data_IF_700600821695
#
_entry.id   IF_700600821695
#
_cell.length_a   1.000
_cell.length_b   1.000
_cell.length_c   1.000
_cell.angle_alpha   90.00
_cell.angle_beta   90.00
_cell.angle_gamma   90.00
#
_symmetry.space_group_name_H-M   'P 1'
#
loop_
_entity.id
_entity.type
_entity.pdbx_description
1 polymer ?
#
# COMPACT_ATOMS: atom_id res chain seq x y z
N UNK A 1 -0.26 1.69 11.44
CA UNK A 1 -0.32 0.61 9.66
C UNK A 1 -0.82 2.13 8.60
N UNK A 2 -0.17 2.57 7.95
CA UNK A 2 -0.82 4.09 7.18
C UNK A 2 -0.33 3.66 5.52
N UNK A 3 -1.18 3.88 4.38
CA UNK A 3 -0.41 3.38 2.95
C UNK A 3 -0.84 4.98 2.47
N UNK A 4 -0.14 4.94 1.27
CA UNK A 4 0.21 6.66 1.26
C UNK A 4 0.62 6.14 -0.78
N UNK A 5 -0.56 6.76 -1.44
CA UNK A 5 -0.39 6.71 -3.54
C UNK A 5 0.91 7.93 -3.53
N UNK A 6 2.16 7.35 -4.21
CA UNK A 6 2.72 8.75 -4.45
C UNK A 6 2.72 8.65 -5.97
N UNK A 7 2.28 9.63 -6.20
CA UNK A 7 2.08 9.76 -7.48
C UNK A 7 3.32 9.47 -8.85
N UNK A 8 2.82 8.81 -9.85
CA UNK A 8 3.54 8.36 -10.56
C UNK A 8 3.04 8.38 -11.98
N UNK A 9 3.79 8.81 -12.79
CA UNK A 9 2.69 8.66 -14.31
C UNK A 9 3.82 8.01 -16.02
N UNK A 10 4.53 7.48 -15.22
CA UNK A 10 5.56 6.55 -16.35
C UNK A 10 4.97 5.11 -16.12
N UNK A 11 4.21 4.48 -15.03
CA UNK A 11 4.01 2.90 -14.93
C UNK A 11 2.61 3.06 -15.91
N UNK A 12 2.34 2.07 -16.65
CA UNK A 12 0.73 1.63 -17.27
C UNK A 12 1.30 0.01 -17.48
N UNK A 13 0.19 -0.32 -16.39
CA UNK A 13 -0.03 -1.87 -16.13
C UNK A 13 -1.06 -2.44 -16.45
N UNK A 14 -2.18 -3.35 -17.87
CA UNK A 14 -3.34 -3.86 -17.89
C UNK A 14 -4.10 -4.47 -16.72
N UNK A 15 -4.79 -4.28 -15.77
CA UNK A 15 -5.69 -5.37 -14.91
C UNK A 15 -7.19 -5.00 -15.62
N UNK A 16 -7.48 -6.60 -15.12
CA UNK A 16 -9.08 -6.43 -14.97
C UNK A 16 -9.76 -5.87 -13.82
N UNK A 17 -10.35 -5.38 -13.57
CA UNK A 17 -11.27 -4.88 -12.35
C UNK A 17 -12.90 -6.10 -12.25
N UNK A 18 -12.85 -5.63 -10.74
CA UNK A 18 -13.47 -6.69 -10.54
C UNK A 18 -15.45 -6.66 -11.30
N UNK A 19 -15.43 -5.49 -11.83
CA UNK A 19 -16.50 -5.73 -12.95
C UNK A 19 -16.69 -6.16 -14.53
N UNK A 20 -15.39 -6.66 -14.61
CA UNK A 20 -14.36 -6.81 -16.04
C UNK A 20 -14.36 -6.14 -16.84
N UNK A 21 -14.22 -5.08 -16.82
CA UNK A 21 -13.20 -4.13 -17.42
C UNK A 21 -11.71 -4.09 -17.72
N UNK A 22 -10.85 -4.21 -17.99
CA UNK A 22 -9.80 -3.61 -18.16
C UNK A 22 -9.51 -2.11 -17.88
N UNK A 23 -8.77 -1.78 -16.59
CA UNK A 23 -7.94 -1.17 -16.33
C UNK A 23 -6.38 -0.79 -16.06
N UNK A 24 -5.83 0.41 -15.66
CA UNK A 24 -4.46 0.61 -15.41
C UNK A 24 -4.21 0.08 -13.87
N UNK A 25 -3.09 -0.82 -13.56
CA UNK A 25 -3.23 -1.17 -12.18
C UNK A 25 -2.69 0.16 -11.40
N UNK A 26 -2.47 0.75 -12.14
CA UNK A 26 -1.20 1.76 -11.53
C UNK A 26 -2.81 2.81 -11.01
N UNK A 27 -3.47 2.94 -11.48
CA UNK A 27 -5.04 4.23 -10.98
C UNK A 27 -5.37 3.88 -9.78
N UNK A 28 -5.39 4.93 -9.11
CA UNK A 28 -5.70 4.98 -7.87
C UNK A 28 -7.00 5.21 -7.74
N UNK A 29 -7.94 4.98 -7.20
CA UNK A 29 -9.43 5.45 -6.52
C UNK A 29 -9.64 6.41 -5.67
N UNK A 30 -8.58 6.29 -4.98
CA UNK A 30 -8.39 6.90 -3.64
C UNK A 30 -7.87 8.56 -3.91
N UNK A 31 -6.74 8.34 -4.80
CA UNK A 31 -6.43 9.79 -5.06
C UNK A 31 -6.68 10.30 -6.08
N UNK A 32 -7.89 9.40 -7.35
CA UNK A 32 -8.18 10.07 -8.54
C UNK A 32 -7.23 10.22 -9.33
N UNK A 33 -6.03 9.76 -9.39
CA UNK A 33 -4.82 9.79 -9.68
C UNK A 33 -4.07 8.42 -10.08
N UNK A 34 -2.64 8.47 -10.60
CA UNK A 34 -2.08 7.74 -11.24
C UNK A 34 -0.19 7.33 -9.90
N UNK A 35 -0.09 6.39 -9.62
CA UNK A 35 0.73 6.32 -8.68
C UNK A 35 0.60 4.88 -7.82
N UNK A 36 2.04 4.74 -7.24
CA UNK A 36 2.18 3.34 -6.59
C UNK A 36 1.92 3.61 -4.77
N UNK A 37 1.04 2.50 -4.20
CA UNK A 37 0.58 2.36 -2.88
C UNK A 37 1.60 2.35 -2.50
N UNK A 38 2.53 2.80 -1.35
CA UNK A 38 3.21 2.27 -0.24
C UNK A 38 2.85 2.25 1.33
N UNK A 39 2.93 0.98 1.64
CA UNK A 39 2.68 0.83 2.98
C UNK A 39 3.77 1.07 4.03
N UNK A 40 3.65 1.67 5.50
CA UNK A 40 4.82 1.78 6.68
C UNK A 40 3.82 1.75 7.65
N UNK A 41 4.59 0.62 8.83
CA UNK A 41 4.05 0.48 10.02
C UNK A 41 5.01 1.34 10.70
N UNK A 42 4.23 2.17 11.47
CA UNK A 42 4.74 3.44 11.85
C UNK A 42 4.63 3.00 13.85
N UNK A 43 5.98 3.56 14.54
CA UNK A 43 5.25 3.38 15.71
C UNK A 43 4.07 5.15 16.42
N UNK A 44 4.38 4.71 17.82
CA UNK A 44 3.75 5.80 17.98
C UNK A 44 4.03 7.69 17.84
N UNK A 45 5.27 7.12 17.70
CA UNK A 45 6.00 8.65 17.99
C UNK A 45 6.09 9.04 15.95
N UNK A 46 5.76 8.70 15.65
CA UNK A 46 6.31 8.50 13.94
C UNK A 46 7.23 7.96 13.27
N UNK A 47 7.83 7.23 14.04
CA UNK A 47 9.09 6.30 13.19
C UNK A 47 8.79 5.13 12.46
N UNK A 48 9.11 5.47 10.62
CA UNK A 48 8.56 4.29 10.11
C UNK A 48 9.37 2.69 10.97
N UNK A 49 8.97 1.81 11.37
CA UNK A 49 9.77 0.66 11.35
C UNK A 49 9.84 -0.58 10.41
N UNK A 50 8.86 -0.07 9.21
CA UNK A 50 8.83 -0.74 8.28
C UNK A 50 8.18 -0.22 6.97
N UNK A 51 8.97 -0.28 5.82
CA UNK A 51 8.07 0.19 4.84
C UNK A 51 8.13 -0.90 3.27
N UNK A 52 6.91 -0.87 2.70
CA UNK A 52 6.42 -2.18 1.53
C UNK A 52 7.42 -1.51 0.32
N UNK A 53 7.94 -2.19 0.02
CA UNK A 53 7.70 -2.51 -1.42
C UNK A 53 6.98 -1.31 -2.15
N UNK A 54 6.49 -0.82 -3.37
CA UNK A 54 5.72 -0.04 -4.22
C UNK A 54 4.43 -1.18 -4.51
N UNK A 55 3.11 -0.85 -3.90
CA UNK A 55 2.32 -1.47 -4.99
C UNK A 55 1.72 -0.73 -5.83
N UNK A 56 0.69 -1.89 -6.58
CA UNK A 56 0.11 -0.73 -7.90
C UNK A 56 -1.35 0.30 -6.73
N UNK A 57 -1.11 1.41 -8.07
CA UNK A 57 -2.43 2.11 -6.94
C UNK A 57 -3.63 1.70 -6.84
N UNK A 58 -4.05 0.56 -7.62
CA UNK A 58 -5.58 0.41 -7.52
C UNK A 58 -6.06 -0.29 -5.94
N UNK A 59 -4.70 -1.23 -5.56
CA UNK A 59 -4.57 -2.07 -3.93
C UNK A 59 -5.09 -0.76 -2.91
N UNK A 60 -6.14 -1.65 -2.52
CA UNK A 60 -6.60 -1.25 -1.09
C UNK A 60 -6.07 -1.40 -0.29
N UNK A 61 -5.83 -0.05 0.69
CA UNK A 61 -4.93 -0.32 2.17
C UNK A 61 -4.86 -1.82 2.86
N UNK A 62 -6.11 -2.05 3.06
CA UNK A 62 -6.96 -3.21 3.92
C UNK A 62 -6.20 -4.65 3.35
N UNK A 63 -6.58 -4.65 2.01
CA UNK A 63 -5.64 -5.51 1.19
C UNK A 63 -4.34 -5.75 1.23
N UNK A 64 -3.53 -4.81 1.16
CA UNK A 64 -2.11 -4.59 1.08
C UNK A 64 -1.53 -5.14 3.03
N UNK A 65 -2.63 -4.25 3.60
CA UNK A 65 -2.76 -5.15 5.21
C UNK A 65 -2.15 -6.33 5.69
N UNK A 66 -3.40 -6.94 5.15
CA UNK A 66 -3.33 -8.58 5.41
C UNK A 66 -2.17 -9.72 4.29
N UNK A 67 -2.07 -8.71 3.09
CA UNK A 67 -0.77 -9.48 2.42
C UNK A 67 0.74 -9.29 3.36
N UNK A 68 0.79 -8.13 3.45
CA UNK A 68 2.53 -7.94 3.95
C UNK A 68 2.50 -7.63 5.46
N UNK A 69 1.65 -7.43 6.05
CA UNK A 69 1.82 -6.49 7.41
C UNK A 69 1.83 -7.34 8.64
N UNK A 70 0.58 -8.40 8.62
CA UNK A 70 0.23 -9.61 9.06
C UNK A 70 1.29 -10.69 9.19
N UNK A 71 2.15 -10.63 8.30
CA UNK A 71 3.33 -11.67 8.35
C UNK A 71 4.36 -11.03 8.87
N UNK A 72 4.76 -9.62 9.39
CA UNK A 72 5.90 -9.16 9.66
C UNK A 72 5.84 -8.54 11.01
N UNK A 73 4.34 -8.32 11.26
CA UNK A 73 4.27 -7.54 12.75
C UNK A 73 4.47 -8.43 14.18
N UNK A 74 4.64 -9.55 14.24
CA UNK A 74 5.52 -10.46 15.19
C UNK A 74 6.65 -9.36 15.98
N UNK A 75 7.44 -9.16 14.89
CA UNK A 75 9.05 -9.06 15.63
C UNK A 75 8.90 -7.57 15.94
N UNK A 76 7.74 -6.52 15.78
CA UNK A 76 7.64 -5.19 16.30
C UNK A 76 6.52 -5.16 17.07
N UNK A 77 6.07 -6.57 18.09
CA UNK A 77 5.10 -6.51 19.03
C UNK A 77 5.51 -6.32 20.12
N UNK A 78 6.88 -6.81 20.31
CA UNK A 78 8.48 -6.85 21.77
C UNK A 78 8.60 -5.15 22.04
N UNK A 79 9.12 -4.61 20.83
CA UNK A 79 9.72 -3.47 20.71
C UNK A 79 8.85 -1.74 20.40
N UNK A 80 7.83 -1.99 19.94
CA UNK A 80 7.43 -0.81 19.93
C UNK A 80 6.55 -0.37 21.42
N UNK A 81 7.06 0.92 21.42
CA UNK A 81 6.51 1.74 22.79
C UNK A 81 5.39 1.71 22.97
N UNK A 82 4.75 1.28 24.36
CA UNK A 82 3.38 1.75 24.15
C UNK A 82 2.91 3.38 25.04
#
# INVERSE_FOLDING_TARGET
LDGKVIECDRLYEPTVSRKGREIDAWYSGKTHGFGGNIQALMDPRGVPRWVSDVLPGHVNDLAAARELVLAILWPYTEDMPI
#
